data_IF_343834225020
#
_entry.id   IF_343834225020
#
_cell.length_a   1.000
_cell.length_b   1.000
_cell.length_c   1.000
_cell.angle_alpha   90.00
_cell.angle_beta   90.00
_cell.angle_gamma   90.00
#
_symmetry.space_group_name_H-M   'P 1'
#
loop_
_entity.id
_entity.type
_entity.pdbx_description
1 polymer ?
#
# COMPACT_ATOMS: atom_id res chain seq x y z
N UNK A 1 1.80 32.65 26.10
CA UNK A 1 2.29 31.27 26.72
C UNK A 1 1.39 30.19 25.53
N UNK A 2 2.36 29.27 24.72
CA UNK A 2 2.18 28.82 23.97
C UNK A 2 1.71 27.59 24.84
N UNK A 3 0.53 26.96 24.70
CA UNK A 3 0.36 25.91 24.95
C UNK A 3 0.62 24.47 23.77
N UNK A 4 2.16 23.78 24.36
CA UNK A 4 1.99 23.05 23.61
C UNK A 4 1.44 21.75 23.89
N UNK A 5 1.17 20.93 22.80
CA UNK A 5 0.00 20.18 23.02
C UNK A 5 0.69 18.81 24.28
N UNK A 6 -0.18 18.38 25.02
CA UNK A 6 0.04 17.82 25.75
C UNK A 6 0.76 16.01 25.18
N UNK A 7 1.70 16.13 25.58
CA UNK A 7 2.24 14.59 24.64
C UNK A 7 2.45 13.05 25.72
N UNK A 8 1.38 12.37 25.62
CA UNK A 8 1.36 11.04 26.37
C UNK A 8 2.39 10.28 26.01
N UNK A 9 3.25 9.76 26.43
CA UNK A 9 4.40 8.82 27.07
C UNK A 9 3.22 7.71 27.28
N UNK A 10 3.77 6.72 25.78
CA UNK A 10 2.76 5.19 26.36
C UNK A 10 3.46 4.47 27.24
N UNK A 11 3.45 4.37 28.22
CA UNK A 11 3.99 3.44 29.24
C UNK A 11 3.09 1.95 29.32
N UNK A 12 1.76 1.87 28.72
CA UNK A 12 1.23 1.16 28.20
C UNK A 12 -0.24 1.15 27.66
N UNK A 13 -0.66 1.22 26.80
CA UNK A 13 -2.18 1.69 26.18
C UNK A 13 -2.76 0.27 26.15
N UNK A 14 -3.85 -0.09 26.80
CA UNK A 14 -4.27 -1.41 26.45
C UNK A 14 -6.64 -1.19 25.87
N UNK A 15 -6.52 -2.16 25.15
CA UNK A 15 -7.96 -1.43 25.57
C UNK A 15 -8.56 -3.62 24.93
N UNK A 16 -9.81 -3.33 25.72
CA UNK A 16 -10.35 -5.48 25.65
C UNK A 16 -11.58 -4.87 24.27
N UNK A 17 -12.40 -6.16 24.50
CA UNK A 17 -13.85 -6.39 23.62
C UNK A 17 -14.49 -4.91 24.23
N UNK A 18 -15.47 -4.68 23.07
CA UNK A 18 -16.26 -3.82 23.15
C UNK A 18 -15.56 -2.21 24.07
N UNK A 19 -15.00 -2.05 24.13
CA UNK A 19 -14.35 -1.37 24.93
C UNK A 19 -13.74 0.23 23.87
N UNK A 20 -13.68 1.35 24.22
CA UNK A 20 -13.23 2.85 23.88
C UNK A 20 -12.03 3.21 24.41
N UNK A 21 -10.90 3.57 23.03
CA UNK A 21 -9.91 4.55 23.38
C UNK A 21 -9.88 5.71 22.53
N UNK A 22 -9.72 6.91 23.31
CA UNK A 22 -9.96 7.85 22.31
C UNK A 22 -8.39 8.59 22.67
N UNK A 23 -7.69 9.28 21.82
CA UNK A 23 -6.60 9.93 21.69
C UNK A 23 -6.94 11.54 21.91
N UNK A 24 -6.19 12.13 22.99
CA UNK A 24 -6.04 13.70 23.34
C UNK A 24 -5.20 14.38 22.99
N UNK A 25 -4.19 13.84 22.60
CA UNK A 25 -2.97 13.86 21.78
C UNK A 25 -2.56 12.71 20.74
N UNK A 26 -0.96 13.34 20.33
CA UNK A 26 0.09 12.11 19.44
C UNK A 26 0.52 11.49 20.57
N UNK A 27 0.06 10.01 20.52
CA UNK A 27 0.87 8.50 21.79
C UNK A 27 2.47 8.79 21.30
N UNK A 28 3.33 9.15 22.07
CA UNK A 28 4.68 8.81 21.34
C UNK A 28 5.24 7.73 22.07
N UNK A 29 5.56 6.43 21.16
CA UNK A 29 6.29 5.03 21.77
C UNK A 29 7.74 5.49 21.46
N UNK A 30 8.60 4.88 23.05
CA UNK A 30 9.47 4.89 22.73
C UNK A 30 9.98 3.59 23.82
N UNK A 31 11.44 3.31 23.34
CA UNK A 31 11.95 1.93 24.44
C UNK A 31 10.78 0.89 24.36
N UNK A 32 10.30 0.19 25.32
CA UNK A 32 9.75 -0.99 25.43
C UNK A 32 8.32 -0.52 25.95
N UNK A 33 8.07 0.43 25.27
CA UNK A 33 6.44 1.32 25.15
C UNK A 33 5.41 -0.19 24.59
N UNK A 34 4.42 -0.33 24.91
CA UNK A 34 3.26 -1.34 24.69
C UNK A 34 1.85 -0.54 24.22
N UNK A 35 1.40 -1.20 23.18
CA UNK A 35 0.13 -0.89 22.99
C UNK A 35 -0.83 -2.06 22.45
N UNK A 36 -1.83 -2.28 22.97
CA UNK A 36 -2.29 -3.78 22.83
C UNK A 36 -4.09 -3.25 22.85
N UNK A 37 -4.76 -3.25 21.87
CA UNK A 37 -5.80 -2.66 21.74
C UNK A 37 -6.49 -3.84 20.58
N UNK A 38 -7.34 -5.13 21.56
CA UNK A 38 -7.64 -6.08 21.22
C UNK A 38 -9.11 -6.70 21.16
N UNK A 39 -9.76 -6.03 20.13
CA UNK A 39 -11.65 -6.65 20.17
C UNK A 39 -11.72 -8.30 20.01
N UNK A 40 -12.71 -8.40 19.84
CA UNK A 40 -13.26 -9.60 18.99
C UNK A 40 -14.24 -9.23 18.23
N UNK A 41 -14.24 -10.71 16.87
CA UNK A 41 -15.26 -9.91 16.11
C UNK A 41 -16.55 -9.83 16.26
N UNK A 42 -17.08 -10.45 17.62
CA UNK A 42 -18.33 -10.24 18.01
C UNK A 42 -18.82 -9.16 18.63
N UNK A 43 -17.32 -8.07 19.14
CA UNK A 43 -17.57 -6.97 20.22
C UNK A 43 -16.19 -6.58 19.89
N UNK A 44 -16.12 -5.33 18.77
CA UNK A 44 -15.00 -4.93 18.62
C UNK A 44 -14.52 -3.46 19.29
N UNK A 45 -13.45 -3.65 19.86
CA UNK A 45 -12.79 -2.59 20.12
C UNK A 45 -12.68 -0.80 19.30
N UNK A 46 -13.26 0.24 19.91
CA UNK A 46 -13.28 1.62 19.09
C UNK A 46 -11.93 1.99 19.34
N UNK A 47 -10.66 1.98 18.40
CA UNK A 47 -9.58 3.73 18.52
C UNK A 47 -10.02 4.60 18.03
N UNK A 48 -10.72 5.47 18.54
CA UNK A 48 -11.18 7.11 18.28
C UNK A 48 -9.94 8.00 17.97
N UNK A 49 -9.52 8.59 17.19
CA UNK A 49 -7.70 8.67 17.04
C UNK A 49 -8.06 9.93 17.38
N UNK A 50 -9.52 11.34 16.95
CA UNK A 50 -9.44 12.33 16.95
C UNK A 50 -8.82 13.65 16.21
N UNK A 51 -8.15 13.01 15.39
CA UNK A 51 -6.93 13.36 14.34
C UNK A 51 -5.44 13.36 14.97
N UNK A 52 -5.21 12.78 15.82
CA UNK A 52 -3.80 12.41 16.40
C UNK A 52 -3.90 11.00 16.28
N UNK A 53 -2.19 10.63 16.22
CA UNK A 53 -1.59 9.80 15.96
C UNK A 53 -0.92 8.82 16.65
N UNK A 54 -0.26 7.93 16.62
CA UNK A 54 1.03 7.19 16.71
C UNK A 54 2.23 7.45 16.38
N UNK A 55 3.19 7.52 16.94
CA UNK A 55 4.50 8.10 16.55
C UNK A 55 5.65 7.37 17.23
N UNK A 56 6.70 7.55 16.52
CA UNK A 56 8.13 7.47 17.37
C UNK A 56 8.90 8.47 16.95
N UNK A 57 9.41 9.14 18.14
CA UNK A 57 10.30 10.57 17.81
C UNK A 57 11.48 10.05 17.57
N UNK A 58 12.23 8.73 18.46
CA UNK A 58 13.88 8.59 18.77
C UNK A 58 13.44 6.88 17.89
N UNK A 59 14.80 6.89 17.36
CA UNK A 59 15.19 5.30 17.16
C UNK A 59 15.63 4.12 18.25
N UNK A 60 14.63 4.10 19.16
CA UNK A 60 15.02 3.29 20.32
C UNK A 60 13.95 2.42 20.41
N UNK A 61 12.57 2.48 20.09
CA UNK A 61 11.60 1.79 20.21
C UNK A 61 11.46 0.17 19.86
N UNK A 62 11.52 -0.98 20.91
CA UNK A 62 11.56 -2.05 20.54
C UNK A 62 10.48 -2.65 21.26
N UNK A 63 9.49 -1.87 21.53
CA UNK A 63 8.29 -2.58 22.12
C UNK A 63 7.37 -3.27 20.98
N UNK A 64 5.95 -2.86 21.10
CA UNK A 64 4.99 -3.30 20.36
C UNK A 64 3.69 -2.75 20.22
N UNK A 65 2.96 -2.35 19.33
CA UNK A 65 1.62 -2.08 18.70
C UNK A 65 0.42 -3.02 17.92
N UNK A 66 -0.10 -3.68 18.69
CA UNK A 66 -1.36 -5.02 18.36
C UNK A 66 -2.64 -4.06 18.36
N UNK A 67 -3.17 -4.26 17.23
CA UNK A 67 -4.60 -4.19 17.15
C UNK A 67 -5.31 -4.53 15.98
N UNK A 68 -6.18 -5.49 17.30
CA UNK A 68 -7.10 -6.79 16.58
C UNK A 68 -8.52 -6.64 16.56
N UNK A 69 -9.16 -6.91 15.94
CA UNK A 69 -10.40 -6.66 15.38
C UNK A 69 -11.28 -5.33 15.92
N UNK A 70 -10.79 -4.19 15.82
CA UNK A 70 -11.21 -2.91 15.70
C UNK A 70 -11.73 -2.19 14.83
N UNK A 71 -12.31 -1.16 15.25
CA UNK A 71 -12.85 0.37 14.35
C UNK A 71 -11.74 1.22 14.89
N UNK A 72 -11.59 1.75 13.76
CA UNK A 72 -10.30 2.93 13.66
C UNK A 72 -11.11 3.72 12.85
N UNK A 73 -11.01 4.83 13.88
CA UNK A 73 -11.81 6.13 13.42
C UNK A 73 -11.22 7.24 13.83
N UNK A 74 -10.93 8.16 12.71
CA UNK A 74 -10.09 9.51 12.81
C UNK A 74 -8.62 9.35 13.22
N UNK A 75 -8.06 8.67 12.99
CA UNK A 75 -6.62 7.83 12.99
C UNK A 75 -5.58 9.35 12.07
N UNK A 76 -4.86 9.84 12.85
CA UNK A 76 -4.19 10.99 12.07
C UNK A 76 -5.00 12.09 11.37
N UNK A 77 -4.42 12.69 10.55
CA UNK A 77 -5.36 14.13 9.76
C UNK A 77 -4.47 14.06 8.15
N UNK A 78 -5.30 14.44 7.29
CA UNK A 78 -4.56 15.27 5.97
C UNK A 78 -3.11 15.84 5.86
N UNK A 79 -2.54 16.29 7.79
CA UNK A 79 -1.14 16.55 7.46
C UNK A 79 -0.71 15.66 8.37
N UNK A 80 -1.05 14.39 9.06
CA UNK A 80 -0.19 13.81 10.18
C UNK A 80 -0.79 12.24 9.20
N UNK A 81 0.57 11.31 10.00
CA UNK A 81 0.23 9.94 9.51
C UNK A 81 -0.80 9.38 10.50
N UNK A 82 -1.36 8.62 10.86
CA UNK A 82 -2.12 7.44 11.39
C UNK A 82 -0.99 7.11 12.49
N UNK A 83 -0.05 6.47 11.70
CA UNK A 83 0.89 5.45 12.24
C UNK A 83 2.82 6.47 11.62
N UNK A 84 3.39 6.78 12.43
CA UNK A 84 4.71 7.33 11.85
C UNK A 84 5.33 6.20 12.91
N UNK A 85 5.78 5.30 12.45
CA UNK A 85 6.75 4.41 13.53
C UNK A 85 8.08 4.22 13.24
N UNK A 86 9.33 4.14 13.70
CA UNK A 86 10.67 3.35 13.44
C UNK A 86 10.46 2.03 14.61
N UNK A 87 10.55 1.34 14.21
CA UNK A 87 10.81 -0.39 14.68
C UNK A 87 12.35 -0.69 14.58
N UNK A 88 12.35 -1.03 16.11
CA UNK A 88 14.17 -1.53 15.99
C UNK A 88 14.11 -2.65 16.57
N UNK A 89 15.11 -3.50 16.24
CA UNK A 89 15.29 -5.26 17.02
C UNK A 89 14.34 -5.52 16.49
N UNK A 90 13.54 -6.17 18.05
CA UNK A 90 12.68 -6.93 18.04
C UNK A 90 10.97 -6.76 18.02
N UNK A 91 11.06 -5.29 17.78
CA UNK A 91 9.63 -4.21 17.65
C UNK A 91 8.69 -4.87 16.69
N UNK A 92 7.49 -5.26 17.07
CA UNK A 92 6.62 -5.36 16.05
C UNK A 92 5.17 -5.01 16.33
N UNK A 93 5.00 -4.63 14.33
CA UNK A 93 3.45 -3.90 14.55
C UNK A 93 2.80 -5.31 13.91
N UNK A 94 1.66 -5.80 14.82
CA UNK A 94 0.44 -6.65 14.58
C UNK A 94 -1.10 -5.97 13.96
N UNK A 95 -1.36 -5.71 12.68
CA UNK A 95 -2.58 -4.97 12.87
C UNK A 95 -3.51 -6.22 11.94
N UNK A 96 -4.41 -6.70 12.58
CA UNK A 96 -5.33 -7.53 11.68
C UNK A 96 -6.97 -7.13 12.23
N UNK A 97 -7.65 -7.25 11.21
CA UNK A 97 -9.30 -7.54 11.09
C UNK A 97 -9.91 -6.02 11.59
N UNK A 98 -9.19 -5.09 11.30
CA UNK A 98 -9.91 -3.67 11.59
C UNK A 98 -10.38 -3.07 10.38
N UNK A 99 -10.86 -1.96 10.36
CA UNK A 99 -11.64 -0.70 9.77
C UNK A 99 -11.63 0.16 9.84
N UNK A 100 -11.17 0.98 8.93
CA UNK A 100 -9.92 2.47 9.06
C UNK A 100 -11.60 3.44 8.23
N UNK A 101 -11.69 3.95 9.32
CA UNK A 101 -12.21 5.18 8.06
C UNK A 101 -12.04 6.53 8.93
N UNK A 102 -12.25 7.54 7.89
CA UNK A 102 -11.60 8.73 7.89
C UNK A 102 -9.93 9.17 8.82
N UNK A 103 -9.44 7.76 8.14
CA UNK A 103 -7.89 7.96 9.17
C UNK A 103 -6.97 8.45 8.17
N UNK A 104 -5.68 8.76 8.44
CA UNK A 104 -4.61 8.71 7.63
C UNK A 104 -3.81 7.77 7.19
N UNK A 105 -2.89 8.03 6.63
CA UNK A 105 -1.91 6.90 6.17
C UNK A 105 -0.72 6.32 7.07
N UNK A 106 -0.14 5.05 6.89
CA UNK A 106 0.90 4.50 7.97
C UNK A 106 2.31 4.61 7.16
N UNK A 107 3.46 5.25 7.43
CA UNK A 107 4.49 5.48 7.57
C UNK A 107 5.63 4.62 8.38
N UNK A 108 6.11 3.60 7.97
CA UNK A 108 7.20 2.65 8.72
C UNK A 108 8.61 2.35 8.33
N UNK A 109 9.45 2.55 9.57
CA UNK A 109 10.87 2.46 9.15
C UNK A 109 11.27 0.95 9.95
N UNK A 110 11.82 0.21 9.52
CA UNK A 110 12.13 -1.07 9.44
C UNK A 110 13.60 -1.60 10.03
N UNK A 111 14.33 -2.09 11.21
CA UNK A 111 15.27 -1.78 11.40
C UNK A 111 15.48 -3.40 12.42
N UNK A 112 16.84 -4.22 12.33
CA UNK A 112 16.68 -5.03 13.05
C UNK A 112 16.31 -6.86 12.46
N UNK A 113 15.81 -7.03 13.66
CA UNK A 113 14.32 -8.38 13.12
C UNK A 113 13.11 -7.77 13.31
N UNK A 114 12.88 -6.63 13.13
CA UNK A 114 11.68 -6.10 13.75
C UNK A 114 11.04 -6.40 12.44
N UNK A 115 9.13 -6.91 13.08
CA UNK A 115 8.41 -7.67 12.02
C UNK A 115 6.99 -6.55 11.82
N UNK A 116 6.04 -6.78 11.15
CA UNK A 116 5.04 -6.25 10.09
C UNK A 116 4.24 -7.21 10.11
N UNK A 117 3.02 -7.59 10.33
CA UNK A 117 1.86 -8.36 9.88
C UNK A 117 0.42 -7.38 10.26
N UNK A 118 0.21 -7.23 8.64
CA UNK A 118 -0.76 -5.94 8.42
C UNK A 118 -1.72 -7.09 7.15
N UNK A 119 -3.06 -7.44 8.25
CA UNK A 119 -4.09 -8.37 7.96
C UNK A 119 -5.06 -8.34 7.60
N UNK A 120 -6.43 -8.75 6.89
CA UNK A 120 -7.67 -8.70 6.80
C UNK A 120 -8.49 -7.33 7.15
N UNK A 121 -7.63 -6.14 6.76
CA UNK A 121 -8.00 -4.60 6.96
C UNK A 121 -8.57 -4.24 6.58
N UNK A 122 -9.69 -3.19 6.29
CA UNK A 122 -10.40 -2.83 5.21
C UNK A 122 -9.99 -1.10 5.39
N UNK A 123 -9.38 -0.28 4.68
CA UNK A 123 -9.32 1.06 4.10
C UNK A 123 -9.88 1.65 3.49
N UNK A 124 -11.06 2.81 4.28
CA UNK A 124 -12.57 3.33 3.24
C UNK A 124 -11.56 4.09 2.40
N UNK A 125 -12.25 4.37 1.58
CA UNK A 125 -12.39 5.73 0.49
C UNK A 125 -12.31 6.96 0.75
N UNK A 126 -13.12 7.13 2.37
CA UNK A 126 -13.24 8.61 2.93
C UNK A 126 -11.90 8.64 3.92
N UNK A 127 -10.69 7.97 3.46
CA UNK A 127 -9.22 7.76 4.08
C UNK A 127 -8.77 9.41 4.01
N UNK A 128 -8.18 10.02 5.38
CA UNK A 128 -7.97 11.25 5.02
C UNK A 128 -6.43 12.14 4.55
N UNK A 129 -5.77 11.01 4.52
CA UNK A 129 -4.41 11.37 3.90
C UNK A 129 -4.63 11.59 2.35
N UNK A 130 -3.43 12.93 1.42
CA UNK A 130 -3.87 13.41 0.68
C UNK A 130 -3.07 12.60 -0.49
N UNK A 131 -4.64 12.42 -1.63
CA UNK A 131 -4.23 12.11 -2.97
C UNK A 131 -4.83 12.78 -4.22
N UNK A 132 -3.69 13.19 -4.81
CA UNK A 132 -3.82 14.30 -5.73
C UNK A 132 -2.90 13.52 -6.95
N UNK A 133 -3.39 14.44 -8.50
CA UNK A 133 -2.56 14.82 -9.64
C UNK A 133 -1.51 14.46 -9.56
N UNK A 134 -0.74 15.74 -8.60
CA UNK A 134 0.83 15.95 -8.42
C UNK A 134 1.21 14.67 -7.56
N UNK A 135 2.24 13.94 -7.75
CA UNK A 135 2.81 12.46 -7.57
C UNK A 135 3.32 13.01 -6.07
N UNK A 136 4.02 14.47 -5.94
CA UNK A 136 4.98 14.82 -4.90
C UNK A 136 4.37 14.92 -3.56
N UNK A 137 2.63 15.21 -3.66
CA UNK A 137 1.95 15.95 -2.74
C UNK A 137 0.66 15.34 -2.50
N UNK A 138 0.94 13.25 -3.31
CA UNK A 138 0.86 12.55 -2.93
C UNK A 138 0.89 11.39 -1.66
N UNK A 139 0.20 10.72 -1.05
CA UNK A 139 0.83 9.90 0.27
C UNK A 139 -0.15 8.61 -0.40
N UNK A 140 0.71 7.32 -0.60
CA UNK A 140 0.30 5.84 -0.50
C UNK A 140 -0.72 5.66 1.47
N UNK A 141 -1.11 4.87 1.20
CA UNK A 141 -1.94 4.45 2.42
C UNK A 141 -0.75 3.78 3.34
N UNK A 142 -0.24 2.42 3.03
CA UNK A 142 1.39 2.19 3.35
C UNK A 142 2.30 3.20 3.29
N UNK A 143 3.54 3.29 3.75
CA UNK A 143 4.68 3.68 3.04
C UNK A 143 5.72 2.94 3.86
N UNK A 144 6.48 2.05 3.84
CA UNK A 144 7.87 1.13 3.94
C UNK A 144 9.22 1.50 3.62
N UNK A 145 10.28 1.68 4.46
CA UNK A 145 11.60 1.86 4.01
C UNK A 145 12.04 1.06 5.03
N UNK A 146 13.28 0.49 5.16
CA UNK A 146 14.54 -0.14 5.95
C UNK A 146 14.99 -1.35 5.84
N UNK A 147 15.63 -2.15 6.90
CA UNK A 147 16.82 -3.11 6.49
C UNK A 147 16.50 -4.26 7.53
N UNK A 148 15.41 -4.13 7.72
CA UNK A 148 14.65 -5.68 8.69
C UNK A 148 14.89 -6.65 8.00
N UNK A 149 15.89 -7.60 8.34
CA UNK A 149 15.70 -9.03 7.71
C UNK A 149 15.05 -9.70 7.78
N UNK A 150 13.58 -9.50 8.92
CA UNK A 150 12.23 -10.62 9.13
C UNK A 150 11.42 -10.35 8.33
N UNK A 151 10.72 -11.48 7.92
CA UNK A 151 9.41 -11.40 7.19
C UNK A 151 8.57 -10.46 7.31
N UNK A 152 7.88 -9.51 6.46
CA UNK A 152 6.66 -9.10 6.83
C UNK A 152 5.64 -9.88 6.12
N UNK A 153 4.25 -9.18 5.95
CA UNK A 153 3.16 -9.51 5.72
C UNK A 153 1.76 -8.83 5.36
N UNK A 154 1.55 -8.70 4.39
CA UNK A 154 0.23 -7.87 3.88
C UNK A 154 -0.51 -8.30 2.68
N UNK A 155 -1.77 -9.01 3.88
CA UNK A 155 -2.68 -10.05 3.48
C UNK A 155 -4.25 -9.89 3.60
N UNK A 156 -4.70 -10.23 2.46
CA UNK A 156 -6.22 -10.26 3.03
C UNK A 156 -6.89 -8.85 3.03
N UNK A 157 -6.13 -7.76 2.57
CA UNK A 157 -6.74 -6.53 2.94
C UNK A 157 -7.39 -5.94 1.95
N UNK A 158 -8.51 -4.96 2.36
CA UNK A 158 -9.14 -4.19 1.02
C UNK A 158 -9.10 -2.78 1.35
N UNK A 159 -8.16 -1.86 0.30
CA UNK A 159 -7.88 -0.85 0.36
C UNK A 159 -8.37 0.32 -0.60
N UNK A 160 -9.19 1.00 -0.29
CA UNK A 160 -10.24 1.74 -1.25
C UNK A 160 -9.89 3.07 -1.27
N UNK A 161 -8.22 3.45 -0.93
CA UNK A 161 -7.68 4.65 -1.72
C UNK A 161 -6.24 4.53 -1.34
N UNK A 162 -5.58 5.49 -2.55
CA UNK A 162 -3.79 4.91 -2.21
C UNK A 162 -3.14 3.37 -2.62
N UNK A 163 -2.26 2.99 -2.22
CA UNK A 163 -1.76 1.83 -1.90
C UNK A 163 -0.37 1.57 -1.00
N UNK A 164 0.61 0.59 -1.38
CA UNK A 164 1.50 0.65 -0.93
C UNK A 164 2.71 0.67 -1.35
N UNK A 165 4.05 1.44 -0.76
CA UNK A 165 5.14 1.42 -1.18
C UNK A 165 6.00 1.21 -0.12
N UNK A 166 6.48 0.02 -0.25
CA UNK A 166 7.64 -0.85 0.24
C UNK A 166 9.27 -1.33 -0.35
N UNK A 167 9.78 -0.59 0.44
CA UNK A 167 11.63 -0.63 -0.13
C UNK A 167 12.28 -1.87 0.65
N UNK A 168 12.04 -2.15 1.89
CA UNK A 168 12.61 -2.91 2.40
C UNK A 168 12.74 -4.39 2.15
N UNK A 169 13.61 -5.57 2.36
CA UNK A 169 13.45 -6.74 1.93
C UNK A 169 12.12 -7.61 2.71
N UNK A 170 12.35 -9.04 2.10
CA UNK A 170 11.41 -9.95 2.79
C UNK A 170 9.55 -9.78 2.97
N UNK A 171 8.90 -8.97 2.32
CA UNK A 171 7.77 -8.96 2.08
C UNK A 171 7.38 -10.15 1.52
N UNK A 172 5.82 -10.35 1.89
CA UNK A 172 5.07 -11.43 1.28
C UNK A 172 3.84 -10.64 1.82
N UNK A 173 3.24 -9.99 0.04
CA UNK A 173 2.22 -9.60 -0.26
C UNK A 173 1.13 -10.42 -1.14
N UNK A 174 -0.11 -10.62 -0.30
CA UNK A 174 -1.35 -11.35 -0.94
C UNK A 174 -0.31 -13.23 -0.26
N UNK A 175 -0.21 -14.18 -0.72
CA UNK A 175 -0.17 -15.09 -0.01
C UNK A 175 -0.37 -16.81 -1.12
N UNK A 176 -0.66 -17.63 -0.94
CA UNK A 176 -0.37 -18.89 -1.58
C UNK A 176 -2.21 -19.53 -1.48
N UNK A 177 -3.08 -18.99 -1.01
CA UNK A 177 -4.56 -19.09 -0.80
C UNK A 177 -4.54 -17.87 -1.46
N UNK A 178 -6.09 -18.12 -1.92
CA UNK A 178 -6.94 -17.25 -2.28
C UNK A 178 -7.58 -15.92 -1.43
N UNK A 179 -8.03 -16.79 -0.49
CA UNK A 179 -7.82 -15.63 0.97
C UNK A 179 -7.03 -14.99 1.24
N UNK A 180 -5.73 -14.84 0.80
CA UNK A 180 -4.42 -13.94 1.33
C UNK A 180 -3.89 -12.98 0.80
N UNK A 181 -5.03 -13.22 -0.36
CA UNK A 181 -5.24 -11.84 -1.88
C UNK A 181 -5.79 -10.49 -1.44
N UNK A 182 -5.10 -9.52 -1.62
CA UNK A 182 -5.16 -8.09 -1.35
C UNK A 182 -6.40 -7.30 -2.67
N UNK A 183 -6.80 -6.75 -2.04
CA UNK A 183 -7.83 -6.27 -3.18
C UNK A 183 -7.42 -4.49 -3.09
N UNK A 184 -6.78 -3.20 -3.85
CA UNK A 184 -6.54 -2.62 -3.80
C UNK A 184 -7.14 -1.56 -5.05
N UNK A 185 -8.10 -0.86 -4.80
CA UNK A 185 -8.65 -0.36 -5.47
C UNK A 185 -9.06 1.60 -5.49
N UNK A 186 -8.73 1.98 -6.27
CA UNK A 186 -8.47 3.44 -6.06
C UNK A 186 -7.62 4.37 -6.72
N UNK A 187 -7.78 6.33 -6.35
CA UNK A 187 -7.22 6.97 -6.54
C UNK A 187 -5.63 6.63 -6.34
N UNK A 188 -4.71 6.52 -7.10
CA UNK A 188 -3.37 6.19 -7.08
C UNK A 188 -2.69 4.64 -6.20
N UNK A 189 -4.07 4.30 -6.29
CA UNK A 189 -3.82 1.78 -6.26
C UNK A 189 -3.19 1.62 -6.94
N UNK A 190 -1.54 1.08 -5.86
CA UNK A 190 -0.39 0.90 -6.26
C UNK A 190 -0.14 -0.10 -5.15
N UNK A 191 0.41 -1.33 -5.67
CA UNK A 191 1.88 -2.23 -5.70
C UNK A 191 3.02 -1.47 -5.72
N UNK A 192 3.88 -1.11 -5.10
CA UNK A 192 5.35 -0.55 -5.43
C UNK A 192 6.44 -1.45 -4.35
N UNK A 193 6.68 -2.65 -4.98
CA UNK A 193 8.05 -3.50 -3.61
C UNK A 193 8.87 -3.47 -4.64
N UNK A 194 9.79 -2.76 -3.87
CA UNK A 194 11.18 -2.01 -4.29
C UNK A 194 12.68 -3.10 -3.52
N UNK A 195 12.36 -3.55 -2.53
CA UNK A 195 12.91 -4.43 -1.81
C UNK A 195 13.41 -5.30 -2.06
N UNK A 196 14.43 -6.06 -1.53
CA UNK A 196 14.68 -7.56 -2.57
C UNK A 196 14.41 -8.59 -1.61
N UNK A 197 13.84 -9.72 -1.89
CA UNK A 197 13.47 -10.99 -1.64
C UNK A 197 12.07 -10.47 -1.54
N UNK A 198 11.18 -10.16 -2.11
CA UNK A 198 9.42 -9.85 -2.24
C UNK A 198 8.93 -11.06 -2.76
N UNK A 199 7.92 -10.91 -2.16
CA UNK A 199 6.87 -11.98 -3.19
C UNK A 199 5.53 -11.84 -2.92
N UNK A 200 5.11 -11.45 -4.15
CA UNK A 200 3.81 -10.55 -4.13
C UNK A 200 2.87 -11.78 -5.03
N UNK A 201 1.79 -12.10 -4.52
CA UNK A 201 0.60 -13.28 -5.41
C UNK A 201 -0.45 -12.94 -4.64
N UNK A 202 -1.13 -13.44 -5.71
CA UNK A 202 -3.03 -13.60 -5.57
C UNK A 202 -3.35 -11.95 -5.63
N UNK A 203 -3.06 -10.97 -5.60
CA UNK A 203 -3.18 -9.31 -5.78
C UNK A 203 -4.14 -9.43 -6.87
N UNK A 204 -5.65 -8.04 -6.52
CA UNK A 204 -5.81 -7.26 -7.59
C UNK A 204 -6.02 -6.13 -7.29
N UNK A 205 -4.83 -5.34 -7.96
CA UNK A 205 -4.95 -4.18 -7.89
C UNK A 205 -5.81 -3.19 -8.82
N UNK A 206 -5.93 -2.30 -8.87
CA UNK A 206 -7.06 -1.41 -9.75
C UNK A 206 -7.37 0.29 -9.29
N UNK A 207 -6.37 1.03 -10.44
CA UNK A 207 -6.36 2.30 -10.54
C UNK A 207 -7.56 3.00 -11.67
N UNK A 208 -7.72 3.80 -10.26
CA UNK A 208 -8.80 5.00 -11.05
C UNK A 208 -8.78 5.81 -11.18
N UNK A 209 -8.93 6.92 -12.68
CA UNK A 209 -8.67 7.50 -13.35
C UNK A 209 -9.62 8.30 -13.63
N UNK A 210 -10.12 9.00 -12.56
CA UNK A 210 -10.97 10.35 -13.04
C UNK A 210 -11.20 10.98 -13.47
N UNK A 211 -11.72 11.25 -14.18
CA UNK A 211 -11.22 13.10 -14.97
C UNK A 211 -12.75 13.89 -14.26
N UNK A 212 -12.96 14.85 -13.89
CA UNK A 212 -13.65 15.98 -13.36
C UNK A 212 -13.42 17.53 -14.02
N UNK A 213 -13.94 18.47 -13.99
CA UNK A 213 -13.81 19.80 -13.81
C UNK A 213 -12.69 20.59 -13.60
N UNK A 214 -12.44 19.89 -12.31
CA UNK A 214 -10.86 21.09 -11.73
C UNK A 214 -9.81 20.37 -12.38
N UNK A 215 -9.76 18.93 -12.86
CA UNK A 215 -8.50 17.56 -12.84
C UNK A 215 -8.89 16.93 -13.84
N UNK A 216 -8.84 17.92 -15.05
CA UNK A 216 -8.57 17.54 -16.59
C UNK A 216 -8.12 16.54 -17.10
N UNK A 217 -7.03 15.98 -16.35
CA UNK A 217 -5.82 15.16 -16.37
C UNK A 217 -5.57 14.39 -15.46
N UNK A 218 -5.23 13.53 -15.00
CA UNK A 218 -3.73 12.95 -14.11
C UNK A 218 -2.79 12.20 -15.15
N UNK A 219 -1.57 12.18 -14.68
CA UNK A 219 -0.56 12.13 -15.40
C UNK A 219 0.57 11.18 -14.69
N UNK A 220 1.14 10.03 -15.92
CA UNK A 220 2.36 9.43 -15.27
C UNK A 220 1.81 8.26 -14.26
N UNK A 221 0.54 8.24 -14.27
CA UNK A 221 0.51 7.21 -12.69
C UNK A 221 0.58 5.78 -13.30
N UNK A 222 1.40 5.61 -12.31
CA UNK A 222 1.70 3.72 -12.12
C UNK A 222 0.99 3.10 -11.01
N UNK A 223 0.65 1.43 -11.40
CA UNK A 223 0.10 0.71 -11.04
C UNK A 223 0.70 -0.61 -9.95
N UNK A 224 2.01 -0.97 -10.95
CA UNK A 224 3.00 -2.04 -9.89
C UNK A 224 4.12 -1.59 -10.85
N UNK A 225 4.98 -1.79 -9.24
CA UNK A 225 6.73 -2.16 -9.67
C UNK A 225 7.50 -2.84 -8.65
N UNK A 226 8.17 -3.74 -9.32
CA UNK A 226 8.98 -4.43 -9.06
C UNK A 226 10.49 -4.68 -8.81
N UNK A 227 10.70 -4.31 -7.52
CA UNK A 227 12.71 -4.68 -7.50
C UNK A 227 13.02 -5.81 -7.57
N UNK A 228 14.13 -6.08 -7.67
CA UNK A 228 15.55 -7.16 -8.17
C UNK A 228 15.39 -8.30 -7.03
N UNK A 229 15.49 -9.53 -7.49
CA UNK A 229 15.32 -10.33 -6.68
C UNK A 229 13.96 -10.70 -6.22
N UNK A 230 12.77 -10.12 -6.44
CA UNK A 230 11.52 -10.36 -6.34
C UNK A 230 10.75 -11.16 -7.25
N UNK A 231 9.81 -11.96 -6.48
CA UNK A 231 9.07 -12.41 -7.27
C UNK A 231 7.65 -11.43 -7.08
N UNK A 232 6.64 -11.52 -8.40
CA UNK A 232 5.26 -11.36 -9.10
C UNK A 232 4.65 -12.33 -9.22
N UNK A 233 3.71 -12.78 -9.22
CA UNK A 233 2.94 -13.59 -9.58
C UNK A 233 1.50 -14.10 -9.34
N UNK A 234 0.68 -14.33 -10.80
CA UNK A 234 -0.62 -14.57 -10.13
C UNK A 234 -1.67 -13.47 -9.69
N UNK A 235 -1.32 -12.42 -9.82
CA UNK A 235 -1.71 -11.23 -9.92
C UNK A 235 -2.50 -10.47 -11.29
N UNK A 236 -3.86 -9.93 -10.77
CA UNK A 236 -4.60 -9.10 -11.34
C UNK A 236 -4.12 -7.22 -11.37
N UNK A 237 -3.58 -6.77 -12.43
CA UNK A 237 -2.97 -5.36 -12.58
C UNK A 237 -3.93 -4.79 -13.35
N UNK A 238 -4.47 -3.92 -12.61
CA UNK A 238 -6.04 -3.54 -13.97
C UNK A 238 -5.34 -1.99 -13.72
N UNK A 239 -5.58 -1.34 -15.43
CA UNK A 239 -5.47 -0.12 -15.43
C UNK A 239 -4.52 0.82 -14.50
N UNK A 240 -4.11 1.56 -15.57
CA UNK A 240 -2.81 2.64 -15.03
C UNK A 240 -2.69 3.58 -16.49
N UNK A 241 -1.88 4.86 -16.24
CA UNK A 241 -0.86 5.03 -17.48
C UNK A 241 0.33 3.69 -17.78
N UNK A 242 1.46 3.60 -17.00
CA UNK A 242 1.83 3.00 -17.01
C UNK A 242 1.63 1.88 -15.96
N UNK A 243 1.06 0.34 -16.39
CA UNK A 243 0.00 -0.63 -15.61
C UNK A 243 1.00 -1.55 -14.94
N UNK A 244 2.02 -1.74 -15.19
CA UNK A 244 3.29 -2.04 -14.85
C UNK A 244 4.44 -1.00 -15.21
N UNK A 245 5.69 -0.87 -13.80
CA UNK A 245 6.97 0.02 -14.56
C UNK A 245 7.84 -0.26 -13.26
N UNK A 246 9.14 -0.04 -14.02
CA UNK A 246 10.26 -0.39 -13.17
C UNK A 246 10.10 -2.24 -13.18
N UNK A 247 10.27 -3.08 -13.73
CA UNK A 247 10.37 -4.64 -13.41
C UNK A 247 11.86 -4.77 -12.87
N UNK A 248 11.93 -5.36 -12.13
CA UNK A 248 13.66 -5.46 -12.24
C UNK A 248 13.67 -7.14 -11.58
N UNK A 249 12.82 -7.78 -11.11
CA UNK A 249 12.38 -8.98 -10.34
C UNK A 249 11.84 -9.99 -11.46
N UNK A 250 11.79 -11.14 -10.94
CA UNK A 250 10.74 -12.28 -11.71
C UNK A 250 9.35 -12.03 -11.66
N UNK A 251 8.50 -11.30 -12.82
CA UNK A 251 7.36 -10.87 -13.27
C UNK A 251 6.72 -12.06 -14.13
N UNK A 252 5.72 -13.04 -13.48
CA UNK A 252 5.15 -13.65 -14.46
C UNK A 252 4.15 -14.76 -14.00
N UNK A 253 3.22 -14.81 -15.13
CA UNK A 253 1.60 -15.34 -14.71
C UNK A 253 0.73 -14.80 -14.18
N UNK A 254 0.68 -13.32 -14.22
CA UNK A 254 0.00 -11.88 -14.11
C UNK A 254 -0.76 -11.96 -15.36
N UNK A 255 -2.35 -11.06 -14.73
CA UNK A 255 -3.23 -10.64 -15.83
C UNK A 255 -2.85 -9.13 -15.97
N UNK A 256 -2.44 -8.46 -16.84
CA UNK A 256 -1.61 -7.07 -16.98
C UNK A 256 -2.74 -6.27 -18.31
N UNK A 257 -3.70 -5.30 -17.61
CA UNK A 257 -4.77 -4.72 -18.54
C UNK A 257 -5.48 -3.55 -18.44
N UNK A 258 -6.21 -2.96 -19.47
CA UNK A 258 -6.28 -1.93 -19.61
C UNK A 258 -5.62 -0.74 -19.54
N UNK A 259 -4.53 -0.60 -19.90
CA UNK A 259 -3.91 0.69 -19.89
C UNK A 259 -4.21 1.69 -20.70
N UNK A 260 -4.08 2.97 -20.45
CA UNK A 260 -4.75 4.43 -20.18
C UNK A 260 -3.47 5.14 -20.61
N UNK A 261 -3.34 5.81 -22.47
CA UNK A 261 -2.55 6.48 -23.21
C UNK A 261 -1.34 6.55 -23.08
N UNK A 262 -0.75 5.75 -21.99
CA UNK A 262 0.59 4.90 -22.03
C UNK A 262 0.78 3.54 -22.09
N UNK A 263 1.51 2.59 -21.29
CA UNK A 263 2.15 1.17 -21.73
C UNK A 263 1.69 0.49 -20.55
N UNK A 264 1.35 -0.77 -21.40
CA UNK A 264 1.49 -2.02 -20.33
C UNK A 264 2.29 -2.12 -19.24
N UNK A 265 3.75 -2.16 -19.51
CA UNK A 265 4.50 -2.27 -19.23
C UNK A 265 5.89 -1.16 -19.90
N UNK A 266 6.34 -0.18 -18.62
CA UNK A 266 7.43 0.71 -19.10
C UNK A 266 8.73 0.48 -18.05
N UNK A 267 9.85 -0.28 -18.36
CA UNK A 267 11.00 0.12 -18.00
C UNK A 267 10.98 -1.13 -17.09
N UNK A 268 12.60 -1.73 -17.08
CA UNK A 268 13.12 -2.08 -15.31
C UNK A 268 14.00 -3.28 -16.52
N UNK A 269 14.97 -4.13 -16.07
CA UNK A 269 16.12 -4.90 -15.93
C UNK A 269 15.52 -6.45 -15.86
N UNK A 270 14.32 -6.68 -15.45
CA UNK A 270 13.92 -8.23 -14.63
C UNK A 270 13.29 -8.80 -15.80
N UNK A 271 13.24 -10.25 -15.44
CA UNK A 271 12.45 -11.06 -16.31
C UNK A 271 10.69 -11.21 -16.24
N UNK A 272 10.25 -11.28 -17.33
CA UNK A 272 8.99 -10.88 -17.75
C UNK A 272 8.12 -11.90 -18.63
N UNK A 273 7.19 -12.78 -18.01
CA UNK A 273 7.31 -13.88 -18.73
C UNK A 273 6.10 -14.84 -18.06
N UNK A 274 5.11 -15.55 -19.38
CA UNK A 274 4.14 -16.90 -18.89
C UNK A 274 2.90 -15.21 -18.67
N UNK A 275 2.86 -13.73 -18.78
CA UNK A 275 2.03 -13.50 -18.17
C UNK A 275 0.90 -12.71 -19.42
N UNK A 276 -0.22 -12.24 -19.22
CA UNK A 276 -1.33 -12.10 -20.23
C UNK A 276 -1.46 -10.03 -19.65
N UNK A 277 -1.13 -9.44 -21.08
CA UNK A 277 -1.10 -8.17 -21.40
C UNK A 277 -2.45 -8.04 -22.35
N UNK A 278 -3.41 -7.64 -22.28
CA UNK A 278 -4.88 -7.32 -22.93
C UNK A 278 -5.24 -6.23 -22.60
N UNK A 279 -5.99 -5.77 -23.54
CA UNK A 279 -7.26 -4.73 -23.50
C UNK A 279 -6.46 -2.89 -23.58
N UNK A 280 -6.99 -1.91 -24.25
CA UNK A 280 -7.13 -1.06 -24.04
C UNK A 280 -7.79 -0.20 -23.22
N UNK A 281 -7.82 0.74 -21.87
CA UNK A 281 -8.65 1.27 -21.59
C UNK A 281 -9.65 1.65 -22.24
N UNK A 282 -11.13 0.90 -21.72
CA UNK A 282 -12.42 1.44 -22.44
C UNK A 282 -13.36 2.81 -22.06
N UNK A 283 -12.22 3.98 -21.59
CA UNK A 283 -12.98 5.19 -20.58
C UNK A 283 -13.58 5.08 -19.80
N UNK A 284 -13.25 6.15 -18.95
CA UNK A 284 -13.92 6.62 -17.56
C UNK A 284 -15.23 5.92 -17.21
N UNK A 285 -16.42 6.00 -18.48
CA UNK A 285 -17.93 5.58 -18.38
C UNK A 285 -17.74 4.23 -19.29
N UNK A 286 -16.69 3.63 -19.28
CA UNK A 286 -16.54 2.07 -20.22
C UNK A 286 -17.45 2.15 -21.59
N UNK A 287 -18.48 3.16 -21.59
CA UNK A 287 -19.53 3.15 -22.61
C UNK A 287 -19.62 4.62 -23.11
N UNK A 288 -18.48 4.65 -24.48
CA UNK A 288 -18.81 6.24 -24.80
C UNK A 288 -18.23 7.56 -25.01
N UNK A 289 -17.16 7.37 -24.39
CA UNK A 289 -15.84 8.06 -24.15
C UNK A 289 -15.16 7.78 -25.48
N UNK A 290 -15.15 8.46 -26.64
CA UNK A 290 -14.31 8.48 -27.94
C UNK A 290 -12.98 9.24 -27.72
N UNK A 291 -12.16 9.22 -26.74
CA UNK A 291 -10.53 8.86 -27.40
C UNK A 291 -9.93 8.24 -25.81
N UNK A 292 -9.87 6.77 -26.49
CA UNK A 292 -8.64 6.46 -25.91
C UNK A 292 -7.77 6.70 -26.30
N UNK A 293 -6.77 7.47 -25.54
CA UNK A 293 -5.32 7.85 -25.69
C UNK A 293 -5.10 6.15 -26.12
N UNK A 294 -4.66 5.73 -27.48
CA UNK A 294 -3.99 3.63 -27.46
C UNK A 294 -3.07 4.07 -26.82
N UNK A 295 -2.45 2.91 -26.24
CA UNK A 295 -1.57 2.79 -25.84
C UNK A 295 -0.49 3.37 -26.50
N UNK A 296 0.67 4.14 -26.45
CA UNK A 296 1.83 4.32 -26.87
C UNK A 296 2.59 3.31 -27.28
N UNK A 297 2.52 2.10 -26.53
CA UNK A 297 3.34 0.90 -26.87
C UNK A 297 2.69 -0.33 -25.98
N UNK A 298 2.96 -1.15 -25.94
CA UNK A 298 2.29 -2.39 -25.50
C UNK A 298 3.53 -2.41 -23.92
N UNK A 299 5.03 -2.60 -24.77
CA UNK A 299 5.41 -2.77 -24.00
C UNK A 299 6.92 -1.55 -24.56
N UNK A 300 7.73 -0.70 -23.43
CA UNK A 300 8.64 0.27 -23.67
C UNK A 300 9.73 0.02 -22.69
N UNK A 301 10.81 -0.14 -23.24
CA UNK A 301 12.23 0.04 -22.84
C UNK A 301 12.83 1.09 -22.53
N UNK A 302 12.84 1.69 -21.52
CA UNK A 302 13.44 3.49 -21.10
C UNK A 302 14.77 3.28 -20.92
N UNK A 303 14.96 2.23 -20.18
CA UNK A 303 16.80 2.35 -19.64
C UNK A 303 17.12 1.55 -20.65
N UNK A 304 18.55 1.99 -21.53
CA UNK A 304 18.92 1.13 -22.51
C UNK A 304 20.00 0.17 -21.78
N UNK A 305 19.41 -0.78 -20.92
CA UNK A 305 19.91 -2.02 -20.63
C UNK A 305 19.41 -2.90 -21.37
N UNK A 306 20.66 -3.85 -22.03
CA UNK A 306 19.58 -5.33 -22.79
C UNK A 306 19.72 -5.94 -21.90
N UNK A 307 19.14 -5.93 -20.34
CA UNK A 307 19.00 -6.96 -19.80
C UNK A 307 17.46 -7.14 -19.41
N UNK A 308 16.47 -6.79 -19.92
CA UNK A 308 15.24 -7.20 -19.81
C UNK A 308 14.89 -8.49 -20.89
N UNK A 309 14.37 -9.10 -19.75
CA UNK A 309 14.24 -10.51 -20.36
C UNK A 309 12.54 -10.69 -20.54
N UNK A 310 12.10 -10.63 -21.99
CA UNK A 310 10.73 -10.80 -22.27
C UNK A 310 9.90 -12.08 -23.17
N UNK A 311 9.72 -13.25 -22.63
CA UNK A 311 9.48 -14.50 -23.52
C UNK A 311 8.13 -15.06 -23.28
N UNK A 312 7.37 -15.80 -23.67
CA UNK A 312 6.13 -16.54 -23.46
C UNK A 312 4.90 -16.06 -22.63
N UNK A 313 5.19 -14.40 -23.34
CA UNK A 313 4.06 -13.84 -23.02
C UNK A 313 2.66 -13.52 -24.14
N UNK A 314 1.24 -13.56 -23.30
CA UNK A 314 0.54 -13.37 -24.43
C UNK A 314 0.10 -11.93 -24.66
N UNK A 315 0.66 -11.18 -25.95
CA UNK A 315 -0.19 -10.01 -26.21
C UNK A 315 -1.62 -9.79 -27.04
N UNK A 316 -2.62 -8.91 -26.39
CA UNK A 316 -3.98 -8.88 -27.13
C UNK A 316 -3.74 -7.35 -26.97
N UNK A 317 -3.60 -6.86 -28.18
CA UNK A 317 -3.90 -5.21 -28.68
C UNK A 317 -5.05 -4.86 -29.01
N UNK A 318 -6.22 -5.67 -28.80
CA UNK A 318 -7.41 -5.10 -29.55
C UNK A 318 -7.89 -3.69 -28.42
N UNK A 319 -8.77 -3.02 -28.92
CA UNK A 319 -9.71 -1.80 -28.34
C UNK A 319 -10.79 -2.36 -28.10
#
# INVERSE_FOLDING_TARGET
MLLYPAVACAASMTAGPGQNVSLSGNVVLSNADTVDLVGTAASPCVLQGNNFGFQTIDSTWSGHLVIKNCLIQNLGSAANHALQLTLENAAYLDIENTTWTSSSSVDLRTFGTSAVTFRQNVVSDNSVFPVTKEFSESRPFLNEIGTSTSQKFFQSNKIYKGGMYVASPNWLIGGDADSDGNLIIGLRARISATGSGCVIKHNYTHVLLPVDPVSTYWGQVANFSLGPGSLAENNVIRTAHWVARQIDGEFRSNLVTEVNGHNLVQAGSGKIHDNIFAHVFPGAARYGDTAPLAAISLISQVYATDAMQFYNNTLDARN
#
